data_IF_071772394942
#
_entry.id   IF_071772394942
#
_cell.length_a   1.000
_cell.length_b   1.000
_cell.length_c   1.000
_cell.angle_alpha   90.00
_cell.angle_beta   90.00
_cell.angle_gamma   90.00
#
_symmetry.space_group_name_H-M   'P 1'
#
loop_
_entity.id
_entity.type
_entity.pdbx_description
1 polymer ?
#
# COMPACT_ATOMS: atom_id res chain seq x y z
N UNK A 1 -19.45 -82.29 -13.38
CA UNK A 1 -20.39 -81.40 -13.68
C UNK A 1 -20.44 -80.18 -12.44
N UNK A 2 -19.62 -79.09 -13.02
CA UNK A 2 -19.49 -78.28 -11.53
C UNK A 2 -20.66 -76.97 -11.60
N UNK A 3 -21.27 -77.10 -10.90
CA UNK A 3 -22.98 -76.08 -10.25
C UNK A 3 -22.07 -74.50 -10.15
N UNK A 4 -21.99 -73.55 -11.03
CA UNK A 4 -21.36 -72.10 -10.89
C UNK A 4 -22.28 -71.47 -10.41
N UNK A 5 -22.65 -71.15 -9.01
CA UNK A 5 -23.33 -70.40 -8.36
C UNK A 5 -23.03 -68.74 -8.60
N UNK A 6 -24.10 -68.28 -9.38
CA UNK A 6 -23.54 -66.63 -9.35
C UNK A 6 -24.46 -65.77 -8.26
N UNK A 7 -24.10 -64.97 -8.13
CA UNK A 7 -23.79 -63.75 -6.72
C UNK A 7 -24.54 -63.17 -7.66
N UNK A 8 -25.60 -62.34 -7.29
CA UNK A 8 -26.36 -60.71 -7.87
C UNK A 8 -25.70 -59.47 -7.33
N UNK A 9 -24.69 -59.07 -7.91
CA UNK A 9 -24.23 -57.73 -6.76
C UNK A 9 -25.29 -56.51 -7.34
N UNK A 10 -25.59 -56.58 -5.52
CA UNK A 10 -26.64 -55.41 -5.18
C UNK A 10 -25.42 -54.26 -5.14
N UNK A 11 -25.33 -53.36 -6.73
CA UNK A 11 -25.09 -52.08 -6.55
C UNK A 11 -25.76 -51.05 -5.93
N UNK A 12 -24.93 -50.43 -4.58
CA UNK A 12 -25.60 -49.82 -3.30
C UNK A 12 -25.10 -48.57 -4.54
N UNK A 13 -26.13 -47.81 -4.54
CA UNK A 13 -26.36 -46.12 -5.23
C UNK A 13 -26.76 -45.35 -3.67
N UNK A 14 -25.85 -45.25 -2.77
CA UNK A 14 -25.66 -44.26 -1.85
C UNK A 14 -24.55 -43.42 -1.61
N UNK A 15 -24.59 -42.56 -2.57
CA UNK A 15 -24.39 -41.09 -2.37
C UNK A 15 -24.72 -40.46 -3.47
N UNK A 16 -26.35 -39.88 -3.45
CA UNK A 16 -26.81 -39.06 -4.12
C UNK A 16 -27.41 -38.26 -3.19
N UNK A 17 -26.75 -37.34 -2.52
CA UNK A 17 -27.62 -36.21 -1.94
C UNK A 17 -27.14 -35.42 -3.17
N UNK A 18 -28.33 -34.99 -3.69
CA UNK A 18 -28.84 -33.46 -4.60
C UNK A 18 -29.01 -32.57 -3.72
N UNK A 19 -27.87 -31.78 -3.68
CA UNK A 19 -27.80 -30.74 -2.91
C UNK A 19 -28.68 -29.78 -3.36
N UNK A 20 -30.11 -30.06 -2.72
CA UNK A 20 -31.29 -29.13 -2.63
C UNK A 20 -30.86 -27.88 -2.80
N UNK A 21 -30.38 -26.97 -4.27
CA UNK A 21 -30.44 -25.47 -4.64
C UNK A 21 -31.63 -24.92 -3.98
N UNK A 22 -31.10 -24.08 -2.41
CA UNK A 22 -32.21 -23.76 -2.27
C UNK A 22 -32.83 -22.54 -3.07
N UNK A 23 -34.30 -22.05 -2.86
CA UNK A 23 -34.75 -21.40 -3.84
C UNK A 23 -34.29 -19.77 -3.81
N UNK A 24 -34.11 -19.48 -4.96
CA UNK A 24 -33.44 -17.77 -5.48
C UNK A 24 -34.40 -17.11 -4.13
N UNK A 25 -33.54 -16.53 -3.21
CA UNK A 25 -34.50 -15.41 -2.14
C UNK A 25 -34.39 -14.24 -3.16
N UNK A 26 -35.57 -13.47 -2.27
CA UNK A 26 -35.31 -12.08 -3.31
C UNK A 26 -34.49 -11.20 -2.91
N UNK A 27 -33.85 -10.43 -3.58
CA UNK A 27 -32.17 -10.08 -3.76
C UNK A 27 -32.63 -8.79 -2.28
N UNK A 28 -33.77 -8.19 -2.52
CA UNK A 28 -33.89 -6.52 -1.65
C UNK A 28 -34.51 -7.42 -0.01
N UNK A 29 -34.96 -8.55 -0.03
CA UNK A 29 -34.64 -9.03 1.74
C UNK A 29 -33.23 -9.41 1.78
N UNK A 30 -32.45 -10.03 1.30
CA UNK A 30 -31.41 -10.90 1.26
C UNK A 30 -30.66 -9.03 2.24
N UNK A 31 -30.68 -8.80 0.62
CA UNK A 31 -29.78 -7.05 1.01
C UNK A 31 -30.17 -6.25 2.22
N UNK A 32 -32.03 -6.22 2.44
CA UNK A 32 -32.11 -5.18 3.77
C UNK A 32 -31.51 -6.29 5.00
N UNK A 33 -31.47 -7.57 5.09
CA UNK A 33 -30.84 -8.26 6.10
C UNK A 33 -29.11 -8.32 6.42
N UNK A 34 -28.55 -7.63 5.45
CA UNK A 34 -27.32 -7.35 5.28
C UNK A 34 -27.51 -5.77 5.67
N UNK A 35 -28.69 -4.84 5.63
CA UNK A 35 -28.37 -3.63 5.91
C UNK A 35 -28.59 -3.21 7.26
N UNK A 36 -29.51 -4.48 8.07
CA UNK A 36 -29.83 -4.83 9.37
C UNK A 36 -28.36 -5.51 10.34
N UNK A 37 -27.39 -6.19 9.80
CA UNK A 37 -26.49 -6.47 10.00
C UNK A 37 -25.53 -5.25 10.55
N UNK A 38 -25.40 -4.51 8.84
CA UNK A 38 -24.77 -3.20 9.49
C UNK A 38 -25.31 -2.25 10.37
N UNK A 39 -26.40 -2.08 10.87
CA UNK A 39 -26.77 -1.31 11.54
C UNK A 39 -26.78 -1.64 12.84
N UNK A 40 -26.72 -2.95 13.10
CA UNK A 40 -26.44 -3.89 14.51
C UNK A 40 -25.21 -3.98 14.85
N UNK A 41 -23.80 -3.78 13.73
CA UNK A 41 -22.63 -3.56 13.82
C UNK A 41 -22.25 -5.06 13.61
N UNK A 42 -22.74 -5.67 13.14
CA UNK A 42 -22.49 -7.53 13.03
C UNK A 42 -22.35 -7.46 11.77
N UNK A 43 -20.91 -6.56 11.07
CA UNK A 43 -20.32 -6.44 10.06
C UNK A 43 -20.07 -7.73 9.40
N UNK A 44 -19.83 -8.93 10.31
CA UNK A 44 -19.13 -10.14 9.82
C UNK A 44 -20.40 -11.21 9.34
N UNK A 45 -21.58 -10.66 9.93
CA UNK A 45 -23.12 -11.74 9.01
C UNK A 45 -23.68 -10.83 8.05
N UNK A 46 -23.37 -9.11 8.07
CA UNK A 46 -23.53 -8.31 7.06
C UNK A 46 -22.63 -8.93 5.65
N UNK A 47 -21.51 -8.76 5.91
CA UNK A 47 -20.92 -9.13 4.39
C UNK A 47 -21.17 -10.46 3.96
N UNK A 48 -21.56 -11.44 4.43
CA UNK A 48 -22.30 -12.86 4.41
C UNK A 48 -23.93 -12.57 3.40
N UNK A 49 -24.43 -12.05 4.19
CA UNK A 49 -25.99 -11.81 3.43
C UNK A 49 -25.58 -11.00 2.11
N UNK A 50 -24.83 -9.68 1.96
CA UNK A 50 -24.23 -8.78 0.70
C UNK A 50 -23.77 -10.31 -0.23
N UNK A 51 -22.44 -10.93 0.20
CA UNK A 51 -21.97 -11.54 -0.79
C UNK A 51 -23.20 -12.86 -1.56
N UNK A 52 -24.22 -13.09 -0.32
CA UNK A 52 -25.18 -14.19 -1.12
C UNK A 52 -26.36 -13.22 -2.01
N UNK A 53 -26.74 -12.25 -1.88
CA UNK A 53 -26.90 -11.20 -2.91
C UNK A 53 -26.13 -11.39 -4.02
N UNK A 54 -25.07 -10.91 -4.43
CA UNK A 54 -23.82 -11.06 -5.95
C UNK A 54 -24.11 -12.46 -6.09
N UNK A 55 -24.10 -13.72 -5.11
CA UNK A 55 -24.17 -15.15 -5.82
C UNK A 55 -25.46 -15.49 -6.51
N UNK A 56 -26.73 -15.07 -5.51
CA UNK A 56 -27.68 -15.21 -6.25
C UNK A 56 -27.93 -14.48 -7.67
N UNK A 57 -27.81 -13.17 -7.44
CA UNK A 57 -28.30 -12.17 -8.29
C UNK A 57 -27.00 -11.34 -9.02
N UNK A 58 -26.15 -11.82 -9.67
CA UNK A 58 -24.96 -11.35 -10.08
C UNK A 58 -25.43 -10.59 -11.51
N UNK A 59 -24.77 -9.69 -11.62
CA UNK A 59 -24.91 -8.62 -12.83
C UNK A 59 -26.10 -7.65 -12.19
N UNK A 60 -27.18 -7.81 -11.95
CA UNK A 60 -27.92 -6.78 -11.03
C UNK A 60 -27.43 -5.71 -10.28
N UNK A 61 -28.46 -4.54 -10.55
CA UNK A 61 -28.02 -3.13 -9.54
C UNK A 61 -28.22 -3.41 -8.42
N UNK A 62 -28.95 -4.74 -7.60
CA UNK A 62 -28.64 -5.27 -6.66
C UNK A 62 -27.49 -6.08 -6.23
N UNK A 63 -26.78 -7.08 -6.91
CA UNK A 63 -25.80 -7.42 -7.06
C UNK A 63 -24.46 -6.85 -7.15
N UNK A 64 -24.51 -5.53 -7.94
CA UNK A 64 -23.80 -4.33 -7.88
C UNK A 64 -23.23 -3.45 -6.77
N UNK A 65 -25.05 -3.22 -5.85
CA UNK A 65 -24.69 -2.52 -4.28
C UNK A 65 -24.34 -3.93 -3.59
N UNK A 66 -24.35 -4.91 -4.01
CA UNK A 66 -23.93 -5.94 -2.58
C UNK A 66 -22.67 -6.28 -2.75
N UNK A 67 -21.79 -6.19 -3.64
CA UNK A 67 -20.60 -6.07 -3.43
C UNK A 67 -19.68 -5.15 -3.13
N UNK A 68 -20.41 -4.00 -3.75
CA UNK A 68 -19.64 -2.50 -3.01
C UNK A 68 -19.75 -2.55 -1.44
N UNK A 69 -21.42 -3.19 -1.00
CA UNK A 69 -21.96 -3.69 0.58
C UNK A 69 -21.10 -4.57 1.11
N UNK A 70 -20.39 -5.66 0.21
CA UNK A 70 -19.29 -6.92 1.16
C UNK A 70 -18.18 -6.07 1.34
N UNK A 71 -17.86 -5.57 0.25
CA UNK A 71 -15.98 -5.00 0.42
C UNK A 71 -16.33 -3.43 2.30
N UNK A 72 -17.30 -3.18 2.06
CA UNK A 72 -17.58 -1.91 3.48
C UNK A 72 -17.93 -2.36 4.66
N UNK A 73 -18.82 -4.16 4.76
CA UNK A 73 -18.89 -4.67 6.10
C UNK A 73 -17.42 -5.64 6.25
N UNK A 74 -16.72 -5.99 4.96
CA UNK A 74 -15.41 -6.87 5.23
C UNK A 74 -14.16 -6.13 5.94
N UNK A 75 -14.13 -4.57 5.65
CA UNK A 75 -13.78 -3.43 5.94
C UNK A 75 -14.04 -2.78 7.67
N UNK A 76 -14.68 -2.63 7.77
CA UNK A 76 -15.83 -2.30 9.02
C UNK A 76 -15.54 -3.72 10.07
N UNK A 77 -15.42 -4.64 9.32
CA UNK A 77 -15.06 -6.22 10.40
C UNK A 77 -13.42 -6.02 11.01
N UNK A 78 -12.68 -5.73 10.22
CA UNK A 78 -11.28 -5.69 10.30
C UNK A 78 -10.71 -6.99 9.13
N UNK A 79 -11.81 -7.29 8.73
CA UNK A 79 -11.10 -8.62 7.17
C UNK A 79 -10.72 -7.48 6.31
N UNK A 80 -9.41 -7.43 6.06
CA UNK A 80 -8.76 -6.55 5.19
C UNK A 80 -8.90 -6.87 3.83
N UNK A 81 -8.00 -8.10 3.99
CA UNK A 81 -7.74 -9.00 3.01
C UNK A 81 -9.23 -9.62 1.96
N UNK A 82 -10.17 -9.80 2.45
CA UNK A 82 -11.44 -9.78 1.97
C UNK A 82 -12.12 -8.83 1.20
N UNK A 83 -11.87 -7.56 2.10
CA UNK A 83 -12.67 -6.21 1.60
C UNK A 83 -11.33 -5.70 1.08
N UNK A 84 -10.55 -6.22 0.01
CA UNK A 84 -9.07 -5.68 -0.75
C UNK A 84 -9.93 -6.70 -2.06
N UNK A 85 -10.25 -7.95 -1.98
CA UNK A 85 -10.40 -9.12 -3.05
C UNK A 85 -12.17 -8.74 -3.79
N UNK A 86 -13.34 -8.38 -2.28
CA UNK A 86 -14.06 -7.64 -3.09
C UNK A 86 -14.34 -6.60 -3.74
N UNK A 87 -13.33 -5.66 -2.68
CA UNK A 87 -13.31 -3.79 -3.66
C UNK A 87 -12.63 -3.89 -4.77
N UNK A 88 -11.72 -4.73 -5.11
CA UNK A 88 -10.67 -4.88 -6.33
C UNK A 88 -11.83 -5.12 -7.63
N UNK A 89 -12.66 -6.24 -7.38
CA UNK A 89 -13.45 -6.90 -7.91
C UNK A 89 -14.34 -5.88 -8.24
N UNK A 90 -15.03 -5.25 -7.63
CA UNK A 90 -15.92 -4.27 -7.43
C UNK A 90 -15.17 -2.95 -8.88
N UNK A 91 -14.09 -2.38 -8.77
CA UNK A 91 -13.63 -1.45 -9.38
C UNK A 91 -12.86 -1.64 -10.46
N UNK A 92 -13.06 -3.31 -10.92
CA UNK A 92 -12.77 -4.20 -12.44
C UNK A 92 -14.13 -4.14 -13.36
N UNK A 93 -14.97 -5.09 -12.53
CA UNK A 93 -16.30 -4.96 -12.88
C UNK A 93 -17.07 -3.42 -13.41
N UNK A 94 -17.11 -2.90 -12.57
CA UNK A 94 -18.01 -1.63 -12.40
C UNK A 94 -17.06 -0.11 -12.32
N UNK A 95 -16.03 0.25 -13.50
CA UNK A 95 -15.05 0.93 -13.20
C UNK A 95 -15.55 2.70 -13.52
N UNK A 96 -16.87 2.72 -14.34
CA UNK A 96 -17.64 3.86 -14.38
C UNK A 96 -18.38 4.05 -13.54
N UNK A 97 -18.69 3.09 -12.38
CA UNK A 97 -19.86 3.53 -11.45
C UNK A 97 -19.24 4.74 -10.38
N UNK A 98 -20.59 5.81 -10.05
CA UNK A 98 -20.74 6.98 -9.21
C UNK A 98 -19.92 6.17 -7.73
N UNK A 99 -19.82 4.78 -7.33
CA UNK A 99 -19.23 4.52 -6.40
C UNK A 99 -18.07 3.92 -6.36
N UNK A 100 -17.02 3.50 -7.77
CA UNK A 100 -15.99 3.18 -7.94
C UNK A 100 -15.27 3.51 -6.83
N UNK A 101 -14.86 5.07 -6.96
CA UNK A 101 -13.89 5.71 -6.20
C UNK A 101 -13.79 5.34 -4.28
N UNK A 102 -15.35 4.87 -4.27
CA UNK A 102 -15.27 4.46 -2.67
C UNK A 102 -14.97 3.29 -2.65
N UNK A 103 -15.19 2.66 -3.44
CA UNK A 103 -14.98 0.88 -3.48
C UNK A 103 -12.86 1.02 -3.82
N UNK A 104 -12.90 1.70 -4.16
CA UNK A 104 -10.89 1.65 -4.63
C UNK A 104 -10.35 2.03 -3.61
N UNK A 105 -11.45 3.30 -2.01
CA UNK A 105 -10.87 3.93 -1.17
C UNK A 105 -10.77 2.71 -0.01
N UNK A 106 -11.65 2.07 -0.08
CA UNK A 106 -12.06 1.07 0.68
C UNK A 106 -10.67 0.04 0.89
N UNK A 107 -10.52 -0.58 -0.47
CA UNK A 107 -9.26 -1.29 -0.80
C UNK A 107 -7.66 -0.50 -0.51
N UNK A 108 -7.67 0.82 -0.43
CA UNK A 108 -6.23 1.70 0.02
C UNK A 108 -6.46 1.41 1.38
N UNK A 109 -7.81 1.43 1.98
CA UNK A 109 -7.89 1.73 3.43
C UNK A 109 -7.45 0.60 3.70
N UNK A 110 -7.68 -0.14 3.33
CA UNK A 110 -7.70 -2.12 3.80
C UNK A 110 -6.08 -2.24 3.89
N UNK A 111 -5.37 -1.78 3.16
CA UNK A 111 -4.11 -2.12 2.81
C UNK A 111 -3.27 -0.87 3.98
N UNK A 112 -3.96 0.13 4.54
CA UNK A 112 -3.17 1.23 5.17
C UNK A 112 -3.07 0.13 6.53
N UNK A 113 -4.50 -0.11 7.32
CA UNK A 113 -4.98 -0.70 8.55
C UNK A 113 -3.98 -2.00 8.59
N UNK A 114 -3.33 -2.66 7.47
CA UNK A 114 -2.52 -3.58 7.47
C UNK A 114 -0.74 -2.72 7.81
N UNK A 115 -0.38 -1.76 7.38
CA UNK A 115 0.81 -1.19 7.62
C UNK A 115 1.21 -1.66 9.00
N UNK A 116 2.26 -2.50 9.13
CA UNK A 116 3.12 -3.01 10.42
C UNK A 116 4.28 -1.76 10.85
N UNK A 117 4.46 -1.97 11.89
CA UNK A 117 5.95 -1.23 12.21
C UNK A 117 6.40 -0.88 11.32
N UNK A 118 7.79 0.05 11.61
CA UNK A 118 8.74 0.30 10.66
C UNK A 118 10.23 -0.54 10.63
N UNK A 119 10.05 -1.47 11.70
CA UNK A 119 11.38 -3.04 11.94
C UNK A 119 10.72 -3.92 10.86
N UNK A 120 9.43 -3.93 10.68
CA UNK A 120 9.06 -5.17 10.20
C UNK A 120 9.00 -4.68 8.73
N UNK A 121 8.67 -5.96 7.23
CA UNK A 121 8.25 -5.97 5.96
C UNK A 121 7.37 -4.78 5.53
N UNK A 122 7.86 -4.05 4.76
CA UNK A 122 6.64 -3.48 4.28
C UNK A 122 5.94 -3.57 2.74
N UNK A 123 5.57 -4.68 2.54
CA UNK A 123 5.19 -4.74 1.49
C UNK A 123 3.45 -3.90 1.73
N UNK A 124 2.27 -4.30 2.63
CA UNK A 124 1.01 -3.83 2.86
C UNK A 124 1.07 -2.11 2.36
N UNK A 125 2.31 -1.34 3.15
CA UNK A 125 2.79 -0.82 3.20
C UNK A 125 2.51 0.26 1.54
N UNK A 126 3.50 -0.57 0.85
CA UNK A 126 3.57 -0.19 -0.86
C UNK A 126 2.14 -0.32 -1.46
N UNK A 127 1.75 -1.48 -0.89
CA UNK A 127 0.41 -1.92 -1.66
C UNK A 127 -0.80 -0.71 -1.55
N UNK A 128 -0.78 -0.22 -0.17
CA UNK A 128 -1.42 1.17 0.31
C UNK A 128 -1.08 2.00 -0.50
N UNK A 129 0.06 2.36 -0.81
CA UNK A 129 0.24 3.92 -1.32
C UNK A 129 0.05 3.59 -3.37
N UNK A 130 0.21 2.12 -3.57
CA UNK A 130 -0.49 2.05 -5.14
C UNK A 130 -1.76 1.94 -4.99
N UNK A 131 -2.51 1.68 -4.12
CA UNK A 131 -4.09 1.59 -4.04
C UNK A 131 -4.38 3.35 -3.80
N UNK A 132 -3.87 4.28 -2.85
CA UNK A 132 -4.23 5.20 -3.31
C UNK A 132 -4.03 6.27 -4.47
N UNK A 133 -2.65 5.78 -4.98
CA UNK A 133 -2.23 6.45 -5.87
C UNK A 133 -3.03 6.12 -7.27
N UNK A 134 -3.88 4.78 -7.53
CA UNK A 134 -4.69 4.84 -8.31
C UNK A 134 -5.99 5.43 -8.22
N UNK A 135 -6.56 5.92 -7.11
CA UNK A 135 -7.62 6.78 -6.56
C UNK A 135 -7.34 7.70 -7.19
N UNK A 136 -5.98 8.47 -6.35
CA UNK A 136 -6.05 9.71 -6.90
C UNK A 136 -5.53 10.35 -8.19
N UNK A 137 -5.80 9.33 -8.92
CA UNK A 137 -5.12 8.90 -10.61
C UNK A 137 -6.18 8.84 -11.42
N UNK A 138 -7.03 7.89 -11.20
CA UNK A 138 -8.57 7.54 -11.56
C UNK A 138 -9.39 8.44 -11.43
N UNK A 139 -9.70 9.04 -9.84
CA UNK A 139 -10.94 9.55 -9.09
C UNK A 139 -10.11 11.45 -8.56
N UNK A 140 -9.91 12.00 -9.33
CA UNK A 140 -8.77 12.99 -8.53
C UNK A 140 -10.01 14.15 -8.28
N UNK A 141 -10.63 13.92 -8.46
CA UNK A 141 -12.08 14.85 -7.96
C UNK A 141 -13.01 14.64 -7.10
N UNK A 142 -12.67 13.17 -6.37
CA UNK A 142 -13.46 12.28 -5.37
C UNK A 142 -13.36 13.05 -4.49
N UNK A 143 -14.76 12.97 -3.43
CA UNK A 143 -14.38 13.16 -1.99
C UNK A 143 -13.41 12.13 -1.42
N UNK A 144 -12.81 11.20 -1.59
CA UNK A 144 -11.69 10.86 -0.84
C UNK A 144 -10.31 11.21 -1.35
N UNK A 145 -10.34 11.96 -2.25
CA UNK A 145 -8.49 12.19 -3.48
C UNK A 145 -7.86 13.28 -2.15
N UNK A 146 -8.37 13.46 -1.53
CA UNK A 146 -7.46 14.76 -0.99
C UNK A 146 -7.04 13.87 0.61
N UNK A 147 -8.14 12.68 1.43
CA UNK A 147 -7.47 11.75 2.22
C UNK A 147 -6.77 10.90 1.42
N UNK A 148 -6.93 10.34 0.43
CA UNK A 148 -5.66 9.54 -0.11
C UNK A 148 -4.48 10.42 -0.23
N UNK A 149 -4.10 11.69 -0.84
CA UNK A 149 -3.18 11.81 -0.65
C UNK A 149 -2.50 12.37 0.38
N UNK A 150 -2.94 12.61 1.44
CA UNK A 150 -2.45 12.74 2.88
C UNK A 150 -1.74 11.04 3.55
N UNK A 151 -3.00 10.02 3.11
CA UNK A 151 -2.28 8.93 3.38
C UNK A 151 -1.09 8.29 2.85
N UNK A 152 -0.88 8.51 1.85
CA UNK A 152 0.38 8.48 0.63
C UNK A 152 1.20 9.51 1.36
N UNK A 153 1.46 10.58 2.01
CA UNK A 153 2.12 11.38 2.41
C UNK A 153 2.82 10.57 3.69
N UNK A 154 1.47 9.91 4.60
CA UNK A 154 2.13 9.12 5.63
C UNK A 154 2.37 7.70 5.35
N UNK A 155 2.00 7.14 4.31
CA UNK A 155 2.80 6.05 3.91
C UNK A 155 4.41 6.09 3.72
N UNK A 156 4.62 7.00 2.42
CA UNK A 156 5.61 6.95 2.04
C UNK A 156 6.84 7.68 3.16
N UNK A 157 6.66 8.31 4.49
CA UNK A 157 7.24 8.55 5.61
C UNK A 157 7.97 7.20 5.92
N UNK A 158 6.86 6.31 6.16
CA UNK A 158 7.10 5.39 7.17
C UNK A 158 7.98 4.64 6.40
N UNK A 159 7.81 4.40 4.87
CA UNK A 159 9.13 3.55 3.55
C UNK A 159 10.46 4.62 3.90
N UNK A 160 9.97 5.43 3.80
CA UNK A 160 11.24 6.15 4.01
C UNK A 160 12.27 6.39 5.32
N UNK A 161 11.40 6.36 6.49
CA UNK A 161 11.77 5.55 8.03
C UNK A 161 12.59 4.42 7.86
N UNK A 162 11.75 3.53 7.05
CA UNK A 162 12.45 2.16 7.16
C UNK A 162 13.82 1.71 6.45
N UNK A 163 13.98 2.68 5.44
CA UNK A 163 15.19 2.80 4.39
C UNK A 163 16.18 3.61 5.50
N UNK A 164 15.96 4.87 6.17
CA UNK A 164 16.40 5.70 7.12
C UNK A 164 17.15 4.33 8.29
N UNK A 165 16.57 3.72 8.72
CA UNK A 165 16.85 2.89 10.17
C UNK A 165 17.96 1.50 9.44
N UNK A 166 17.87 1.17 8.35
CA UNK A 166 18.17 -0.10 8.06
C UNK A 166 19.89 0.63 7.24
N UNK A 167 19.85 1.86 6.53
CA UNK A 167 20.99 3.17 6.72
C UNK A 167 21.96 3.20 7.55
N UNK A 168 21.34 3.80 8.71
CA UNK A 168 21.73 4.27 9.90
C UNK A 168 22.80 3.29 10.51
N UNK A 169 21.69 1.35 10.76
CA UNK A 169 22.18 -0.05 11.18
C UNK A 169 23.77 -0.32 10.38
N UNK A 170 24.04 -0.03 8.95
CA UNK A 170 24.95 -0.04 8.19
C UNK A 170 25.84 1.00 8.30
N UNK A 171 25.71 2.10 8.60
CA UNK A 171 26.75 3.69 8.62
C UNK A 171 27.12 3.38 10.09
N UNK A 172 26.49 2.64 11.16
CA UNK A 172 27.19 2.68 12.19
C UNK A 172 27.90 1.35 12.62
N UNK A 173 27.90 0.14 11.32
CA UNK A 173 29.15 -0.51 11.31
C UNK A 173 30.04 -0.02 10.00
N UNK A 174 30.62 0.98 9.80
CA UNK A 174 31.15 1.82 8.39
C UNK A 174 31.34 1.06 7.47
N UNK A 175 29.90 0.12 6.99
CA UNK A 175 29.92 -0.33 5.71
C UNK A 175 28.96 1.07 5.04
N UNK A 176 29.95 1.70 4.71
CA UNK A 176 29.75 3.19 3.94
C UNK A 176 29.11 3.21 2.54
N UNK A 177 29.30 1.89 1.69
CA UNK A 177 28.19 1.49 0.49
C UNK A 177 26.76 1.31 0.74
N UNK A 178 27.08 0.16 1.75
CA UNK A 178 25.63 -0.21 2.37
C UNK A 178 24.51 0.40 3.01
N UNK A 179 24.81 1.57 3.48
CA UNK A 179 24.59 3.15 3.89
C UNK A 179 24.21 3.66 2.96
N UNK A 180 25.24 4.41 2.04
CA UNK A 180 24.67 4.65 0.71
C UNK A 180 23.71 4.55 -0.50
N UNK A 181 23.56 3.53 -0.54
CA UNK A 181 22.50 2.42 -1.19
C UNK A 181 21.09 2.69 -0.51
N UNK A 182 20.49 2.92 0.61
CA UNK A 182 19.72 3.36 1.40
C UNK A 182 19.47 4.62 1.32
N UNK A 183 20.27 5.33 1.70
CA UNK A 183 20.30 6.98 1.75
C UNK A 183 19.87 7.34 0.39
N UNK A 184 20.17 6.44 -0.64
CA UNK A 184 19.42 7.08 -1.95
C UNK A 184 18.53 6.80 -2.24
N UNK A 185 17.91 5.88 -1.66
CA UNK A 185 16.36 5.45 -2.31
C UNK A 185 15.73 6.28 -1.23
N UNK A 186 16.03 6.84 -0.10
CA UNK A 186 15.06 8.06 0.56
C UNK A 186 15.56 9.46 -0.44
N UNK A 187 16.42 9.64 -1.52
CA UNK A 187 16.83 10.73 -1.73
C UNK A 187 16.13 10.74 -3.40
N UNK A 188 16.52 9.70 -3.59
CA UNK A 188 15.54 9.49 -5.55
C UNK A 188 14.00 9.16 -4.71
N UNK A 189 13.76 8.48 -4.71
CA UNK A 189 12.11 7.91 -4.26
C UNK A 189 11.16 8.93 -3.21
N UNK A 190 11.77 9.72 -2.01
CA UNK A 190 11.12 9.98 -1.09
C UNK A 190 11.73 11.22 -0.62
N UNK A 191 11.43 12.05 -1.61
CA UNK A 191 11.90 13.57 -1.49
C UNK A 191 10.96 14.70 -0.60
N UNK A 192 10.06 14.21 -0.58
CA UNK A 192 8.91 15.03 0.04
C UNK A 192 9.08 14.25 1.69
N UNK A 193 9.37 13.65 2.08
CA UNK A 193 9.68 12.95 3.64
C UNK A 193 10.11 14.03 4.37
N UNK A 194 10.17 13.84 5.61
CA UNK A 194 10.90 14.50 6.79
C UNK A 194 12.38 14.35 6.89
N UNK A 195 12.63 12.63 6.16
CA UNK A 195 13.77 12.09 6.44
C UNK A 195 14.65 12.68 5.19
N UNK A 196 14.34 13.51 4.21
CA UNK A 196 15.23 13.55 3.34
C UNK A 196 16.63 14.57 3.66
N UNK A 197 16.33 15.36 4.91
CA UNK A 197 17.36 16.24 5.08
C UNK A 197 18.83 14.99 5.64
N UNK A 198 18.52 14.71 7.09
CA UNK A 198 19.03 13.48 7.22
C UNK A 198 19.74 12.41 6.13
N UNK A 199 18.70 11.88 5.58
CA UNK A 199 19.51 11.46 4.20
C UNK A 199 20.86 11.80 3.19
N UNK A 200 20.68 13.31 3.04
CA UNK A 200 21.41 13.72 2.47
C UNK A 200 22.49 14.32 3.43
N UNK A 201 22.26 14.37 4.73
CA UNK A 201 23.60 14.63 5.48
C UNK A 201 24.17 13.20 5.67
N UNK A 202 23.49 12.12 6.19
CA UNK A 202 24.05 10.59 5.68
C UNK A 202 24.97 10.24 4.82
N UNK A 203 24.36 10.67 3.73
CA UNK A 203 25.48 10.70 2.46
C UNK A 203 26.80 11.72 2.43
N UNK A 204 26.04 12.65 3.12
CA UNK A 204 27.99 13.22 2.71
C UNK A 204 28.88 12.79 3.76
N UNK A 205 28.29 12.29 5.16
CA UNK A 205 29.10 11.18 5.93
C UNK A 205 29.63 10.31 5.39
N UNK A 206 28.76 9.20 4.58
CA UNK A 206 29.20 8.44 3.92
C UNK A 206 30.33 8.38 2.93
N UNK A 207 29.94 9.42 1.96
CA UNK A 207 30.78 9.81 1.22
C UNK A 207 32.16 10.71 1.09
N UNK A 208 32.03 11.23 2.53
CA UNK A 208 33.43 11.52 2.80
C UNK A 208 34.35 10.57 3.21
N UNK A 209 33.42 9.41 4.06
CA UNK A 209 34.83 8.76 4.50
C UNK A 209 35.36 7.60 3.50
N UNK A 210 34.19 7.38 2.44
CA UNK A 210 35.34 6.91 1.41
C UNK A 210 35.85 7.61 0.19
N UNK A 211 36.29 8.75 0.37
CA UNK A 211 37.32 10.17 -0.30
C UNK A 211 36.22 9.91 -1.63
N UNK A 212 34.59 10.14 -1.60
CA UNK A 212 34.13 10.42 -3.01
C UNK A 212 33.63 11.94 -2.69
N UNK A 213 34.76 12.62 -2.98
CA UNK A 213 34.73 14.21 -2.57
C UNK A 213 33.13 14.75 -3.03
N UNK A 214 33.47 14.68 -4.42
CA UNK A 214 32.44 15.19 -5.40
C UNK A 214 31.03 14.93 -5.03
N UNK A 215 30.47 13.97 -4.52
CA UNK A 215 29.38 13.50 -4.29
C UNK A 215 29.11 13.84 -2.78
N UNK A 216 29.70 14.28 -1.64
CA UNK A 216 29.48 14.52 -0.67
C UNK A 216 29.34 16.25 -0.47
N UNK A 217 30.22 17.51 -1.27
CA UNK A 217 30.51 18.40 -2.09
C UNK A 217 28.66 18.51 -2.73
N UNK A 218 28.12 17.74 -3.18
CA UNK A 218 26.84 17.90 -4.17
C UNK A 218 25.99 17.83 -3.13
N UNK A 219 25.88 16.39 -2.21
CA UNK A 219 24.82 16.00 -1.07
C UNK A 219 24.66 17.57 -0.10
N UNK A 220 25.56 18.39 0.28
CA UNK A 220 26.04 18.81 1.09
C UNK A 220 25.48 20.53 0.40
N UNK A 221 25.82 20.80 -1.01
CA UNK A 221 25.18 22.04 -1.34
C UNK A 221 23.65 21.95 -1.90
N UNK A 222 23.26 20.49 -2.02
CA UNK A 222 21.58 20.56 -2.14
C UNK A 222 20.79 20.74 -0.86
N UNK A 223 21.20 20.03 -0.24
CA UNK A 223 20.75 20.26 1.26
C UNK A 223 21.02 21.78 1.94
N UNK A 224 21.89 22.20 1.48
CA UNK A 224 21.93 23.66 1.97
C UNK A 224 21.29 24.55 0.98
N UNK A 225 21.27 24.44 -0.32
CA UNK A 225 19.68 25.38 -1.49
C UNK A 225 18.18 25.10 -0.87
N UNK A 226 18.15 23.62 -0.42
CA UNK A 226 16.95 23.48 -0.15
C UNK A 226 16.44 23.69 1.33
N UNK A 227 17.33 23.54 2.39
CA UNK A 227 16.83 23.73 3.47
C UNK A 227 17.90 24.29 4.66
N UNK A 228 18.52 25.47 4.33
CA UNK A 228 19.62 26.18 4.56
C UNK A 228 19.79 26.62 6.28
N UNK A 229 18.65 26.20 6.64
CA UNK A 229 18.57 26.57 8.18
C UNK A 229 18.77 25.25 9.09
N UNK A 230 18.24 24.34 8.34
CA UNK A 230 18.34 22.38 8.85
C UNK A 230 19.83 22.39 9.70
N UNK A 231 19.81 21.75 10.64
CA UNK A 231 20.80 21.17 11.64
C UNK A 231 21.55 20.24 10.91
N UNK A 232 20.54 19.74 10.02
CA UNK A 232 21.67 18.51 8.96
C UNK A 232 22.54 19.49 8.01
N UNK A 233 21.74 20.68 7.78
CA UNK A 233 22.86 21.69 6.52
C UNK A 233 24.59 21.80 7.52
N UNK A 234 23.95 22.36 8.89
CA UNK A 234 24.88 22.53 9.67
C UNK A 234 26.04 22.27 9.65
N UNK A 235 25.90 20.71 10.13
CA UNK A 235 26.86 19.74 11.07
C UNK A 235 27.69 19.24 9.46
N UNK A 236 26.97 19.22 7.99
CA UNK A 236 27.28 18.77 6.98
C UNK A 236 28.32 19.57 5.95
N UNK A 237 28.28 21.11 6.37
CA UNK A 237 29.03 22.74 6.05
C UNK A 237 30.13 22.07 6.82
N UNK A 238 30.37 22.02 8.51
CA UNK A 238 31.39 21.71 9.09
C UNK A 238 31.92 20.56 8.90
N UNK A 239 31.49 19.24 8.69
CA UNK A 239 32.35 18.24 7.99
C UNK A 239 32.71 18.63 6.77
N UNK A 240 32.22 19.34 5.92
CA UNK A 240 32.87 19.08 4.36
C UNK A 240 33.85 20.34 4.48
N UNK A 241 34.03 21.32 5.24
CA UNK A 241 35.14 22.48 5.68
C UNK A 241 36.37 22.11 6.67
N UNK A 242 35.68 21.09 7.61
CA UNK A 242 37.23 20.11 8.48
C UNK A 242 38.22 19.26 7.15
N UNK A 243 37.33 19.40 6.26
CA UNK A 243 38.33 18.09 4.92
C UNK A 243 38.71 19.31 3.41
N UNK A 244 38.54 20.65 4.08
CA UNK A 244 39.10 21.62 2.94
C UNK A 244 38.53 21.82 2.02
N UNK A 245 36.95 21.23 2.15
CA UNK A 245 36.05 21.53 0.81
C UNK A 245 34.97 22.20 1.13
N UNK A 246 34.17 22.75 0.12
CA UNK A 246 33.01 23.97 0.33
C UNK A 246 31.99 23.04 -0.46
N UNK A 247 30.87 23.17 0.10
CA UNK A 247 29.42 22.84 -1.05
C UNK A 247 29.39 23.14 -2.47
N UNK A 248 29.65 22.32 -3.14
CA UNK A 248 29.44 22.59 -4.79
C UNK A 248 29.00 21.86 -5.02
N UNK A 249 28.14 21.92 -5.82
CA UNK A 249 26.88 21.30 -7.20
C UNK A 249 27.77 20.41 -8.57
N UNK A 250 27.52 19.27 -8.54
CA UNK A 250 27.80 18.81 -9.67
C UNK A 250 26.31 18.84 -10.44
N UNK A 251 26.14 19.23 -11.34
CA UNK A 251 24.89 18.84 -12.03
C UNK A 251 24.58 17.63 -12.33
N UNK A 252 25.68 16.85 -12.96
CA UNK A 252 25.75 15.25 -13.66
C UNK A 252 25.84 14.41 -12.67
N UNK A 253 25.43 14.71 -11.11
CA UNK A 253 25.81 13.96 -10.22
C UNK A 253 24.12 13.97 -10.11
N UNK A 254 24.00 12.25 -9.53
CA UNK A 254 22.72 11.64 -9.44
C UNK A 254 21.86 11.98 -8.14
N UNK A 255 22.29 12.90 -7.42
CA UNK A 255 21.77 13.65 -6.74
C UNK A 255 20.84 14.84 -7.07
N UNK A 256 22.08 15.56 -7.83
CA UNK A 256 20.96 17.02 -8.89
C UNK A 256 20.26 16.25 -9.65
N UNK A 257 20.56 15.39 -10.35
CA UNK A 257 19.12 14.26 -11.00
C UNK A 257 18.13 14.28 -10.16
N UNK A 258 18.24 13.72 -9.55
CA UNK A 258 16.86 13.38 -8.16
C UNK A 258 16.14 14.86 -7.73
N UNK A 259 16.37 15.68 -7.67
CA UNK A 259 16.20 16.85 -7.30
C UNK A 259 15.56 17.88 -8.59
N UNK A 260 16.09 17.87 -9.50
CA UNK A 260 15.61 18.38 -10.85
C UNK A 260 14.25 18.65 -11.46
N UNK A 261 13.55 17.00 -10.70
CA UNK A 261 11.95 16.43 -10.85
C UNK A 261 11.10 17.04 -10.43
N UNK A 262 11.70 17.64 -8.86
CA UNK A 262 10.56 17.87 -7.40
C UNK A 262 10.49 19.47 -7.58
N UNK A 263 11.49 20.34 -8.26
CA UNK A 263 11.04 21.36 -8.51
C UNK A 263 10.61 22.02 -9.67
N UNK A 264 9.60 21.45 -10.58
CA UNK A 264 8.81 21.52 -11.75
C UNK A 264 7.36 21.43 -11.57
#
# INVERSE_FOLDING_TARGET
>A
MAVAVALPMAGCSMFDKKEDVAPDEPADKLYNEGLAGVSSGDYAAASKKFAEVDRQHPYTDWGRKAVLMTTYANYRAGKYDDAVISGSRYVQLHPTSPDAAYAQYLVAMSYYNQVPDISRDQERTRKAVDAFEELVRRWPNSEYAETARNRIMVARDQLAGKEMQVGRFYLSRRDYTGAINRFRVVVSQYQKTRHVEEALHRLVEAYMALGITGEAQTAAAILGHNYPDSEWYKASFQLISSGGLKPQENTDSWISKAFRGVIG
#
